data_IF_518076279609
#
_entry.id   IF_518076279609
#
_cell.length_a   1.000
_cell.length_b   1.000
_cell.length_c   1.000
_cell.angle_alpha   90.00
_cell.angle_beta   90.00
_cell.angle_gamma   90.00
#
_symmetry.space_group_name_H-M   'P 1'
#
loop_
_entity.id
_entity.type
_entity.pdbx_description
1 polymer ?
#
# COMPACT_ATOMS: atom_id res chain seq x y z
N UNK A 1 12.41 -3.57 16.75
CA UNK A 1 11.58 -3.98 15.19
C UNK A 1 13.00 -3.00 14.25
N UNK A 2 12.82 -3.99 12.87
CA UNK A 2 13.87 -3.40 11.77
C UNK A 2 12.57 -2.24 11.38
N UNK A 3 13.80 -1.49 10.58
CA UNK A 3 13.13 -0.42 10.13
C UNK A 3 11.98 -0.77 8.81
N UNK A 4 12.37 -1.89 8.05
CA UNK A 4 11.46 -2.26 7.09
C UNK A 4 10.38 -2.55 7.73
N UNK A 5 10.51 -3.49 8.94
CA UNK A 5 8.86 -3.92 9.64
C UNK A 5 8.06 -2.71 9.97
N UNK A 6 8.99 -1.48 11.07
CA UNK A 6 8.34 -0.74 11.18
C UNK A 6 7.85 0.46 9.39
N UNK A 7 8.42 0.79 8.72
CA UNK A 7 7.54 1.21 7.50
C UNK A 7 6.39 0.32 7.01
N UNK A 8 6.66 -1.25 7.01
CA UNK A 8 5.18 -1.50 6.55
C UNK A 8 4.01 -1.36 7.54
N UNK A 9 4.38 -1.79 9.08
CA UNK A 9 3.74 -0.95 9.68
C UNK A 9 3.02 0.21 9.88
N UNK A 10 3.61 1.13 8.96
CA UNK A 10 3.38 2.81 8.87
C UNK A 10 2.72 2.75 7.34
N UNK A 11 2.93 2.00 6.95
CA UNK A 11 2.30 1.97 5.29
C UNK A 11 3.12 2.78 4.24
N UNK A 12 4.80 2.68 4.94
CA UNK A 12 5.22 3.94 3.95
C UNK A 12 6.06 3.22 3.09
N UNK A 13 6.16 3.55 2.26
CA UNK A 13 8.13 2.87 1.32
C UNK A 13 8.89 3.72 2.05
N UNK A 14 9.72 2.28 2.57
CA UNK A 14 11.44 2.81 2.92
C UNK A 14 12.30 3.91 2.58
N UNK A 15 12.93 3.29 1.56
CA UNK A 15 14.06 3.95 0.96
C UNK A 15 13.55 5.19 0.38
N UNK A 16 12.05 6.05 0.41
CA UNK A 16 11.66 6.94 0.42
C UNK A 16 11.98 8.00 1.75
N UNK A 17 11.85 7.05 2.82
CA UNK A 17 12.07 7.41 4.42
C UNK A 17 13.71 8.39 4.88
N UNK A 18 13.31 9.29 5.23
CA UNK A 18 14.70 9.54 6.19
C UNK A 18 15.82 8.88 5.98
N UNK A 19 16.83 9.29 6.12
CA UNK A 19 18.15 8.29 6.47
C UNK A 19 18.03 7.49 8.13
N UNK A 20 18.07 8.11 8.23
CA UNK A 20 18.07 7.95 10.18
C UNK A 20 17.02 7.11 10.31
N UNK A 21 15.79 7.29 9.69
CA UNK A 21 14.80 5.77 9.81
C UNK A 21 15.09 4.79 9.50
N UNK A 22 15.67 4.82 8.14
CA UNK A 22 16.81 3.33 7.68
C UNK A 22 17.32 2.65 8.52
N UNK A 23 18.27 3.60 8.97
CA UNK A 23 19.49 2.82 9.61
C UNK A 23 18.61 2.45 11.21
N UNK A 24 17.65 2.64 11.94
CA UNK A 24 17.21 3.20 12.94
C UNK A 24 16.17 1.67 13.18
N UNK A 25 16.41 1.02 14.45
CA UNK A 25 15.67 -0.03 15.30
C UNK A 25 14.61 0.45 15.92
N UNK A 26 13.42 0.11 15.72
CA UNK A 26 12.67 0.70 16.48
C UNK A 26 12.09 -0.01 17.61
N UNK A 27 11.66 0.46 18.49
CA UNK A 27 10.78 -0.41 19.85
C UNK A 27 9.16 -0.10 19.74
N UNK A 28 8.41 -0.67 19.77
CA UNK A 28 7.24 -0.86 19.99
C UNK A 28 6.78 0.76 20.11
N UNK A 29 7.22 1.46 21.35
CA UNK A 29 6.70 2.80 21.99
C UNK A 29 7.10 3.61 21.04
N UNK A 30 8.25 3.43 20.23
CA UNK A 30 8.44 4.43 19.39
C UNK A 30 8.19 4.54 18.02
N UNK A 31 7.29 3.57 17.80
CA UNK A 31 6.30 3.21 16.70
C UNK A 31 5.16 3.93 17.21
N UNK A 32 4.74 3.34 18.02
CA UNK A 32 3.00 4.09 18.77
C UNK A 32 3.35 5.83 18.84
N UNK A 33 4.30 6.27 18.90
CA UNK A 33 4.94 7.55 19.38
C UNK A 33 4.39 8.22 17.93
N UNK A 34 5.35 7.60 16.77
CA UNK A 34 4.91 8.02 15.21
C UNK A 34 3.80 8.47 14.52
N UNK A 35 2.95 6.83 15.37
CA UNK A 35 1.39 6.91 14.85
C UNK A 35 0.38 7.85 15.63
N UNK A 36 0.78 8.39 16.80
CA UNK A 36 0.07 9.53 17.74
C UNK A 36 0.73 10.78 17.61
N UNK A 37 1.88 10.79 16.88
CA UNK A 37 2.23 12.32 17.20
C UNK A 37 3.05 12.23 15.40
N UNK A 38 2.54 12.11 14.08
CA UNK A 38 3.55 11.94 13.21
C UNK A 38 4.68 13.18 12.54
N UNK A 39 5.55 13.00 12.60
CA UNK A 39 6.45 14.46 11.86
C UNK A 39 6.14 14.33 10.05
N UNK A 40 6.65 15.66 10.13
CA UNK A 40 6.43 16.16 8.66
C UNK A 40 6.32 15.35 7.92
N UNK A 41 7.81 14.46 8.15
CA UNK A 41 8.31 13.79 6.75
C UNK A 41 7.06 12.53 6.70
N UNK A 42 6.69 12.27 7.60
CA UNK A 42 5.75 10.79 7.56
C UNK A 42 4.39 11.39 6.89
N UNK A 43 4.18 12.63 7.52
CA UNK A 43 2.58 13.32 6.94
C UNK A 43 2.89 13.05 5.45
N UNK A 44 3.94 13.63 5.17
CA UNK A 44 4.17 13.77 3.51
C UNK A 44 4.16 12.41 2.81
N UNK A 45 4.64 11.50 3.04
CA UNK A 45 5.20 10.10 2.60
C UNK A 45 3.54 9.28 2.99
N UNK A 46 3.26 9.68 3.62
CA UNK A 46 1.58 8.88 3.72
C UNK A 46 0.59 9.37 2.70
N UNK A 47 0.63 10.76 2.18
CA UNK A 47 -0.24 11.62 1.27
C UNK A 47 0.55 11.63 0.11
N UNK A 48 1.45 11.74 0.05
CA UNK A 48 1.99 11.92 -1.79
C UNK A 48 2.52 10.67 -2.15
N UNK A 49 3.15 9.65 -1.13
CA UNK A 49 4.15 8.65 -1.30
C UNK A 49 5.80 8.86 -1.58
N UNK A 50 6.10 8.27 -2.19
CA UNK A 50 5.93 6.64 -3.15
C UNK A 50 5.35 5.92 -1.94
N UNK A 51 4.31 5.12 -2.54
CA UNK A 51 3.43 3.71 -1.59
C UNK A 51 4.57 2.71 -1.67
N UNK A 52 4.47 2.28 -1.02
CA UNK A 52 4.65 0.55 -0.72
C UNK A 52 3.82 -0.32 -2.07
N UNK A 53 4.24 -1.49 -2.49
CA UNK A 53 3.40 -2.10 -2.92
C UNK A 53 1.80 -2.62 -2.59
N UNK A 54 1.64 -3.11 -0.78
CA UNK A 54 0.33 -3.33 -0.70
C UNK A 54 -0.28 -2.54 -0.30
N UNK A 55 0.15 -0.67 -0.33
CA UNK A 55 -1.13 0.21 -0.36
C UNK A 55 -1.19 0.93 -1.89
N UNK A 56 -0.15 0.61 -2.58
CA UNK A 56 -0.53 0.35 -3.96
C UNK A 56 -1.73 -0.51 -4.37
N UNK A 57 -1.58 -1.67 -4.20
CA UNK A 57 -2.61 -2.55 -4.56
C UNK A 57 -3.80 -1.81 -4.16
N UNK A 58 -4.29 -1.77 -2.45
CA UNK A 58 -5.49 -1.28 -2.23
C UNK A 58 -5.69 0.27 -2.59
N UNK A 59 -5.14 1.01 -3.15
CA UNK A 59 -5.18 2.29 -3.80
C UNK A 59 -5.79 1.70 -5.21
N UNK A 60 -5.79 0.85 -5.87
CA UNK A 60 -6.15 0.46 -7.13
C UNK A 60 -6.88 -0.24 -7.12
N UNK A 61 -7.28 -1.05 -6.01
CA UNK A 61 -8.56 -2.07 -6.01
C UNK A 61 -8.20 -3.24 -6.50
N UNK A 62 -7.13 -3.92 -6.86
CA UNK A 62 -6.91 -5.08 -6.84
C UNK A 62 -5.77 -5.90 -5.48
N UNK A 63 -4.89 -7.00 -5.70
CA UNK A 63 -4.22 -7.67 -5.17
C UNK A 63 -3.37 -7.30 -5.27
N UNK A 64 -1.94 -8.03 -4.81
CA UNK A 64 -0.58 -7.75 -5.02
C UNK A 64 0.28 -8.69 -5.91
N UNK A 65 -0.97 -9.79 -5.64
CA UNK A 65 -0.31 -10.35 -7.29
C UNK A 65 -0.65 -10.15 -8.60
N UNK A 66 -2.27 -9.27 -8.37
CA UNK A 66 -2.75 -8.70 -9.51
C UNK A 66 -1.68 -6.85 -9.99
N UNK A 67 -1.09 -6.63 -9.26
CA UNK A 67 -0.52 -5.53 -9.50
C UNK A 67 1.46 -6.07 -10.13
N UNK A 68 1.70 -7.10 -9.61
CA UNK A 68 2.87 -7.61 -10.37
C UNK A 68 2.34 -7.93 -11.61
N UNK A 69 1.29 -8.48 -11.27
CA UNK A 69 1.31 -9.09 -13.16
C UNK A 69 1.28 -7.78 -14.46
N UNK A 70 0.62 -6.54 -13.68
CA UNK A 70 0.72 -5.29 -14.18
C UNK A 70 2.35 -5.16 -14.57
N UNK A 71 3.01 -5.44 -14.03
CA UNK A 71 4.81 -5.21 -14.11
C UNK A 71 4.72 -3.85 -13.71
N UNK A 72 3.92 -3.45 -12.72
CA UNK A 72 4.21 -1.68 -12.01
C UNK A 72 5.65 -2.16 -10.98
N UNK A 73 5.94 -0.55 -11.31
CA UNK A 73 7.52 -0.98 -10.21
C UNK A 73 7.10 -0.94 -8.84
N UNK A 74 8.27 -0.62 -8.12
CA UNK A 74 8.23 -1.05 -6.72
C UNK A 74 7.30 0.02 -5.53
N UNK A 75 7.02 0.87 -5.90
CA UNK A 75 6.49 2.01 -5.55
C UNK A 75 5.74 3.18 -6.53
N UNK A 76 4.82 3.47 -6.06
CA UNK A 76 4.20 4.57 -7.36
C UNK A 76 3.66 5.74 -6.10
N UNK A 77 3.76 6.99 -6.67
CA UNK A 77 3.38 8.12 -5.69
C UNK A 77 1.56 8.51 -5.98
N UNK A 78 1.24 9.38 -5.39
CA UNK A 78 -0.16 10.10 -5.47
C UNK A 78 -0.49 10.44 -7.23
N UNK A 79 0.22 10.97 -7.54
CA UNK A 79 0.14 11.38 -8.81
C UNK A 79 -0.07 10.20 -9.71
N UNK A 80 0.80 8.96 -9.51
CA UNK A 80 1.13 8.15 -10.71
C UNK A 80 -0.31 7.50 -10.64
N UNK A 81 -0.95 7.22 -9.17
CA UNK A 81 -1.77 6.20 -8.93
C UNK A 81 -2.97 6.95 -9.20
N UNK A 82 -2.92 8.46 -9.22
CA UNK A 82 -4.54 8.97 -9.77
C UNK A 82 -4.40 9.46 -11.01
N UNK A 83 -3.62 9.27 -12.13
CA UNK A 83 -3.09 8.97 -13.28
C UNK A 83 -3.85 7.44 -14.01
N UNK A 84 -3.74 6.40 -13.30
CA UNK A 84 -3.88 5.23 -13.48
C UNK A 84 -5.23 5.13 -13.48
N UNK A 85 -5.79 5.74 -12.01
CA UNK A 85 -7.17 5.88 -11.77
C UNK A 85 -8.37 6.58 -12.82
N UNK A 86 -7.93 7.50 -13.20
CA UNK A 86 -8.27 8.49 -14.32
C UNK A 86 -7.97 7.86 -15.65
N UNK A 87 -7.86 7.14 -16.12
CA UNK A 87 -7.28 6.39 -17.58
C UNK A 87 -6.38 5.03 -17.15
N UNK A 88 -7.63 4.18 -16.53
CA UNK A 88 -7.10 3.14 -16.44
C UNK A 88 -6.46 1.97 -17.61
N UNK A 89 -5.16 1.40 -16.99
CA UNK A 89 -5.05 0.46 -18.27
C UNK A 89 -5.91 -0.15 -18.61
N UNK A 90 -5.66 -1.70 -19.95
CA UNK A 90 -6.68 -2.62 -19.63
C UNK A 90 -6.13 -3.87 -18.65
N UNK A 91 -4.91 -4.04 -18.11
CA UNK A 91 -4.46 -4.88 -17.49
C UNK A 91 -4.98 -4.41 -15.87
N UNK A 92 -5.10 -2.99 -15.61
CA UNK A 92 -5.98 -2.70 -14.41
C UNK A 92 -7.28 -2.36 -14.41
N UNK A 93 -7.61 -2.79 -15.88
CA UNK A 93 -9.58 -2.94 -15.49
C UNK A 93 -9.60 -4.55 -15.45
N UNK A 94 -9.03 -5.30 -16.08
CA UNK A 94 -9.33 -6.84 -15.70
C UNK A 94 -8.46 -7.30 -14.19
N UNK A 95 -7.66 -6.93 -13.59
CA UNK A 95 -7.94 -6.98 -12.48
C UNK A 95 -8.79 -6.99 -11.16
N UNK A 96 -9.37 -5.05 -11.52
CA UNK A 96 -10.04 -4.97 -10.51
C UNK A 96 -11.34 -6.03 -10.77
N UNK A 97 -11.74 -6.16 -12.09
CA UNK A 97 -12.42 -7.19 -12.39
C UNK A 97 -12.43 -9.02 -11.08
N UNK A 98 -11.55 -9.40 -11.71
CA UNK A 98 -11.18 -10.45 -11.06
C UNK A 98 -11.57 -10.44 -9.51
N UNK A 99 -10.37 -8.94 -8.87
CA UNK A 99 -10.91 -8.80 -7.58
C UNK A 99 -12.22 -8.34 -6.89
N UNK A 100 -13.29 -8.10 -7.57
CA UNK A 100 -14.62 -7.75 -7.29
C UNK A 100 -15.28 -9.38 -7.64
N UNK A 101 -14.90 -10.29 -8.44
CA UNK A 101 -15.57 -11.58 -8.33
C UNK A 101 -14.69 -12.47 -7.29
N UNK A 102 -13.95 -12.26 -6.83
CA UNK A 102 -12.88 -12.84 -5.66
C UNK A 102 -13.63 -12.57 -4.62
N UNK A 103 -14.18 -11.13 -4.40
CA UNK A 103 -14.88 -10.82 -3.07
C UNK A 103 -16.36 -11.03 -3.05
N UNK A 104 -17.12 -11.32 -4.24
CA UNK A 104 -18.37 -11.42 -4.26
C UNK A 104 -18.62 -13.33 -4.22
N UNK A 105 -17.46 -13.69 -4.32
CA UNK A 105 -17.91 -15.28 -4.09
C UNK A 105 -17.37 -15.65 -2.36
N UNK A 106 -16.74 -15.00 -2.27
CA UNK A 106 -16.27 -15.21 -0.55
C UNK A 106 -17.83 -14.76 0.17
N UNK A 107 -18.21 -13.76 -0.11
CA UNK A 107 -19.55 -13.35 0.53
C UNK A 107 -20.17 -14.15 0.03
N UNK A 108 -20.62 -14.79 -1.14
CA UNK A 108 -21.69 -16.31 -1.20
C UNK A 108 -21.42 -17.13 -0.43
N UNK A 109 -20.27 -17.76 0.18
CA UNK A 109 -19.81 -18.86 0.71
C UNK A 109 -20.27 -18.47 1.93
N UNK A 110 -20.22 -17.10 2.11
CA UNK A 110 -20.12 -16.93 4.02
C UNK A 110 -21.69 -17.15 4.39
N UNK A 111 -22.57 -16.60 3.55
CA UNK A 111 -23.73 -16.60 3.39
C UNK A 111 -24.47 -18.27 3.61
N UNK A 112 -23.73 -18.80 2.69
CA UNK A 112 -24.14 -20.30 2.65
C UNK A 112 -24.02 -21.23 3.88
N UNK A 113 -22.86 -20.49 4.38
CA UNK A 113 -22.31 -21.17 6.03
C UNK A 113 -23.24 -20.76 7.08
N UNK A 114 -23.85 -19.13 6.92
CA UNK A 114 -24.26 -19.43 7.98
C UNK A 114 -25.85 -19.54 8.33
#
# INVERSE_FOLDING_TARGET
MKPLTAANKLGIYLPAAPEEFQRSSLTRAELDALRADPPAWLVELRRTGPFPRDVVAQKLGISRSGLARGEVGDALDADQIGAMLADPPPWLLRERRVQTEVIAEKERVREQKS
#
